data_IF_919268341574
#
_entry.id   IF_919268341574
#
_cell.length_a   1.000
_cell.length_b   1.000
_cell.length_c   1.000
_cell.angle_alpha   90.00
_cell.angle_beta   90.00
_cell.angle_gamma   90.00
#
_symmetry.space_group_name_H-M   'P 1'
#
loop_
_entity.id
_entity.type
_entity.pdbx_description
1 polymer ?
#
# COMPACT_ATOMS: atom_id res chain seq x y z
N UNK A 1 -22.23 -13.37 -1.06
CA UNK A 1 -21.82 -13.66 1.01
C UNK A 1 -21.16 -12.36 0.95
N UNK A 2 -21.66 -11.30 1.41
CA UNK A 2 -20.53 -9.92 1.87
C UNK A 2 -19.45 -10.29 2.40
N UNK A 3 -18.55 -10.53 2.38
CA UNK A 3 -17.17 -10.59 2.69
C UNK A 3 -17.10 -9.61 3.86
N UNK A 4 -16.91 -9.36 4.95
CA UNK A 4 -16.93 -8.59 6.06
C UNK A 4 -15.14 -8.47 6.20
N UNK A 5 -15.30 -7.20 6.37
CA UNK A 5 -13.88 -6.67 6.73
C UNK A 5 -13.24 -7.20 8.00
N UNK A 6 -14.10 -7.50 8.56
CA UNK A 6 -13.37 -7.63 10.30
C UNK A 6 -12.39 -8.80 10.05
N UNK A 7 -12.23 -10.10 9.39
CA UNK A 7 -11.25 -10.83 9.30
C UNK A 7 -9.90 -10.10 8.82
N UNK A 8 -9.68 -9.00 7.92
CA UNK A 8 -8.60 -8.06 7.81
C UNK A 8 -8.38 -7.41 9.06
N UNK A 9 -9.50 -6.63 9.66
CA UNK A 9 -9.34 -5.71 11.09
C UNK A 9 -8.99 -6.80 12.15
N UNK A 10 -8.67 -8.11 12.56
CA UNK A 10 -8.51 -8.69 13.71
C UNK A 10 -7.20 -9.66 13.42
N UNK A 11 -6.93 -9.83 12.05
CA UNK A 11 -4.99 -9.89 11.69
C UNK A 11 -4.41 -8.84 11.81
N UNK A 12 -5.38 -7.73 11.28
CA UNK A 12 -4.20 -6.17 11.62
C UNK A 12 -3.59 -5.58 13.31
N UNK A 13 -5.36 -6.16 14.08
CA UNK A 13 -4.96 -6.21 15.71
C UNK A 13 -3.72 -7.00 16.51
N UNK A 14 -4.02 -8.14 15.99
CA UNK A 14 -2.94 -9.21 15.90
C UNK A 14 -1.24 -8.80 15.54
N UNK A 15 -1.30 -8.23 14.05
CA UNK A 15 -0.26 -7.85 13.74
C UNK A 15 0.34 -6.56 14.44
N UNK A 16 -0.40 -5.61 15.10
CA UNK A 16 0.09 -4.20 15.92
C UNK A 16 0.35 -4.87 17.28
N UNK A 17 -0.49 -5.70 18.07
CA UNK A 17 0.26 -6.51 19.14
C UNK A 17 1.52 -6.92 18.55
N UNK A 18 1.43 -7.65 18.31
CA UNK A 18 2.89 -8.86 17.90
C UNK A 18 4.56 -7.71 17.59
N UNK A 19 4.17 -6.50 16.96
CA UNK A 19 4.80 -5.60 16.67
C UNK A 19 5.36 -5.00 17.98
N UNK A 20 4.06 -4.35 18.84
CA UNK A 20 4.43 -3.72 19.79
C UNK A 20 5.52 -4.73 21.00
N UNK A 21 5.36 -6.13 20.86
CA UNK A 21 6.00 -6.78 21.75
C UNK A 21 7.75 -7.38 20.92
N UNK A 22 7.81 -6.62 20.02
CA UNK A 22 9.25 -7.19 18.93
C UNK A 22 8.82 -7.98 18.29
N UNK A 23 8.09 -8.86 18.17
CA UNK A 23 7.49 -10.19 17.54
C UNK A 23 7.66 -10.18 16.10
N UNK A 24 8.59 -9.05 15.16
CA UNK A 24 8.73 -8.20 14.42
C UNK A 24 8.48 -9.61 13.28
N UNK A 25 8.64 -11.03 12.68
CA UNK A 25 8.20 -12.26 12.07
C UNK A 25 7.12 -12.39 12.17
N UNK A 26 6.51 -12.35 13.37
CA UNK A 26 5.02 -12.82 13.60
C UNK A 26 4.27 -12.03 12.86
N UNK A 27 4.53 -10.53 13.50
CA UNK A 27 3.74 -9.39 13.22
C UNK A 27 3.70 -9.32 11.23
N UNK A 28 5.06 -9.71 10.95
CA UNK A 28 5.19 -9.73 9.36
C UNK A 28 4.18 -10.69 8.83
N UNK A 29 3.87 -12.13 9.27
CA UNK A 29 2.92 -12.85 8.78
C UNK A 29 2.00 -13.07 8.94
N UNK A 30 1.13 -12.42 9.88
CA UNK A 30 -0.27 -11.69 10.03
C UNK A 30 -0.27 -10.56 9.26
N UNK A 31 0.81 -9.87 8.99
CA UNK A 31 0.78 -8.56 7.96
C UNK A 31 0.21 -8.93 6.43
N UNK A 32 1.28 -10.17 5.94
CA UNK A 32 0.96 -11.01 4.78
C UNK A 32 -0.54 -11.92 4.73
N UNK A 33 -0.74 -12.12 5.58
CA UNK A 33 -2.59 -12.54 6.04
C UNK A 33 -3.38 -11.85 5.62
N UNK A 34 -3.40 -10.33 5.88
CA UNK A 34 -4.02 -9.43 5.99
C UNK A 34 -3.84 -9.04 4.22
N UNK A 35 -2.82 -8.68 4.31
CA UNK A 35 -2.33 -8.13 2.66
C UNK A 35 -2.95 -9.36 1.16
N UNK A 36 -3.02 -10.67 1.20
CA UNK A 36 -3.86 -11.93 1.19
C UNK A 36 -4.93 -11.54 0.79
N UNK A 37 -5.64 -11.63 2.42
CA UNK A 37 -7.22 -11.18 2.38
C UNK A 37 -7.13 -10.19 1.79
N UNK A 38 -7.01 -9.02 1.85
CA UNK A 38 -7.36 -7.44 1.29
C UNK A 38 -7.55 -7.87 -0.58
N UNK A 39 -6.33 -8.39 -1.18
CA UNK A 39 -6.17 -8.37 -2.14
C UNK A 39 -7.48 -9.18 -2.74
N UNK A 40 -7.66 -10.82 -2.43
CA UNK A 40 -8.52 -11.66 -2.67
C UNK A 40 -9.83 -11.54 -2.68
N UNK A 41 -10.25 -9.56 -1.95
CA UNK A 41 -11.54 -9.50 -1.72
C UNK A 41 -11.79 -8.12 -2.75
N UNK A 42 -10.52 -7.85 -3.08
CA UNK A 42 -10.31 -6.21 -3.23
C UNK A 42 -11.45 -5.72 -4.33
N UNK A 43 -11.66 -6.39 -4.96
CA UNK A 43 -12.86 -5.68 -6.28
C UNK A 43 -14.36 -5.90 -6.02
N UNK A 44 -14.71 -6.44 -4.83
CA UNK A 44 -15.58 -6.61 -4.13
C UNK A 44 -16.46 -5.60 -3.25
N UNK A 45 -14.72 -5.63 -2.40
CA UNK A 45 -14.82 -3.88 -1.52
C UNK A 45 -14.30 -2.58 -2.21
N UNK A 46 -13.91 -2.62 -3.26
CA UNK A 46 -13.64 -1.53 -3.96
C UNK A 46 -15.05 -0.95 -4.60
N UNK A 47 -16.15 -2.11 -5.08
CA UNK A 47 -17.02 -1.52 -5.71
C UNK A 47 -18.16 -1.49 -4.82
N UNK A 48 -18.21 -1.19 -3.37
CA UNK A 48 -18.95 -1.07 -1.80
C UNK A 48 -17.94 0.35 -1.49
N UNK A 49 -16.73 0.36 -1.45
CA UNK A 49 -16.22 1.68 -0.92
C UNK A 49 -14.94 1.71 -0.95
N UNK A 50 -14.06 2.25 -2.08
CA UNK A 50 -13.10 2.16 -2.80
C UNK A 50 -11.85 2.82 -2.31
N UNK A 51 -12.19 3.87 -1.17
CA UNK A 51 -11.24 4.39 -0.15
C UNK A 51 -10.94 3.44 1.06
N UNK A 52 -11.71 2.36 1.64
CA UNK A 52 -11.37 1.39 2.56
C UNK A 52 -10.90 -0.09 1.96
N UNK A 53 -11.31 0.08 0.65
CA UNK A 53 -10.44 -1.07 0.09
C UNK A 53 -9.25 -0.99 -0.33
N UNK A 54 -9.04 0.42 -0.82
CA UNK A 54 -7.49 0.87 -1.21
C UNK A 54 -6.52 0.95 0.36
N UNK A 55 -6.96 1.78 1.01
CA UNK A 55 -6.57 1.90 2.41
C UNK A 55 -6.25 0.10 2.92
N UNK A 56 -6.91 -0.77 3.36
CA UNK A 56 -6.90 -1.94 3.50
C UNK A 56 -5.59 -2.58 3.02
N UNK A 57 -5.34 -2.23 1.91
CA UNK A 57 -4.36 -2.85 0.81
C UNK A 57 -2.82 -2.69 1.21
N UNK A 58 -2.99 -1.17 1.03
CA UNK A 58 -1.76 -0.33 1.63
C UNK A 58 -1.56 0.28 2.88
N UNK A 59 -2.12 -0.13 3.81
CA UNK A 59 -2.05 -0.29 5.58
C UNK A 59 -1.34 -1.52 5.43
N UNK A 60 -1.83 -2.60 4.94
CA UNK A 60 -1.01 -4.00 5.15
C UNK A 60 0.67 -4.09 4.48
N UNK A 61 0.61 -3.16 3.44
CA UNK A 61 1.95 -3.11 3.12
C UNK A 61 2.51 -1.93 3.29
N UNK A 62 2.30 -0.92 4.59
CA UNK A 62 2.90 -0.41 5.12
C UNK A 62 3.72 -0.87 6.09
N UNK A 63 2.75 -1.59 6.87
CA UNK A 63 2.78 -2.28 8.48
C UNK A 63 3.85 -3.69 7.98
N UNK A 64 3.93 -4.15 6.73
CA UNK A 64 5.29 -4.89 6.39
C UNK A 64 6.04 -4.07 6.23
N UNK A 65 6.34 -3.35 5.64
CA UNK A 65 7.68 -2.14 5.68
C UNK A 65 8.01 -1.64 7.04
N UNK A 66 7.01 -1.30 8.07
CA UNK A 66 7.56 -0.95 9.13
C UNK A 66 8.61 -1.83 10.03
N UNK A 67 7.76 -3.36 9.92
CA UNK A 67 8.27 -4.55 9.82
C UNK A 67 9.76 -4.94 9.58
N UNK A 68 9.91 -4.91 8.13
CA UNK A 68 10.85 -5.05 7.07
C UNK A 68 11.96 -3.78 7.96
N UNK A 69 11.80 -2.92 8.28
CA UNK A 69 12.59 -1.71 8.57
C UNK A 69 12.94 -2.30 9.71
N UNK A 70 12.16 -2.13 10.62
CA UNK A 70 12.47 -3.46 12.43
C UNK A 70 13.43 -3.66 12.06
N UNK A 71 13.53 -5.02 10.91
CA UNK A 71 14.23 -6.51 10.79
C UNK A 71 15.48 -5.76 10.19
N UNK A 72 15.90 -4.52 9.78
CA UNK A 72 17.16 -4.18 9.17
C UNK A 72 16.78 -4.63 7.32
N UNK A 73 15.98 -4.88 7.44
CA UNK A 73 15.78 -5.21 5.61
C UNK A 73 15.28 -4.92 5.20
N UNK A 74 15.76 -3.47 4.56
CA UNK A 74 15.42 -2.31 3.30
C UNK A 74 15.05 -2.53 1.95
N UNK A 75 15.89 -3.80 1.80
CA UNK A 75 15.39 -4.25 0.59
C UNK A 75 14.22 -4.71 0.69
N UNK A 76 14.17 -5.54 1.28
CA UNK A 76 12.45 -5.84 1.21
C UNK A 76 11.21 -4.94 1.73
N UNK A 77 11.75 -4.17 2.85
CA UNK A 77 10.85 -2.92 2.92
C UNK A 77 11.03 -2.01 1.62
N UNK A 78 11.78 -2.05 0.57
CA UNK A 78 11.70 -1.32 -0.82
C UNK A 78 10.72 -2.18 -1.62
N UNK A 79 10.93 -3.62 -1.76
CA UNK A 79 10.05 -4.25 -2.62
C UNK A 79 8.82 -4.10 -2.18
N UNK A 80 8.39 -3.96 -1.08
CA UNK A 80 6.84 -3.68 -0.60
C UNK A 80 6.35 -2.28 -1.21
N UNK A 81 7.32 -1.51 -0.96
CA UNK A 81 6.70 -0.19 -1.74
C UNK A 81 6.52 -0.48 -3.15
N UNK A 82 7.43 -0.86 -4.12
CA UNK A 82 7.20 -0.90 -5.66
C UNK A 82 6.16 -2.04 -5.82
N UNK A 83 5.64 -2.88 -4.53
CA UNK A 83 4.55 -3.55 -4.98
C UNK A 83 3.33 -3.51 -4.79
N UNK A 84 3.34 -2.45 -3.56
CA UNK A 84 2.47 -1.23 -3.18
C UNK A 84 1.90 -0.39 -4.39
N UNK A 85 3.16 0.37 -5.43
CA UNK A 85 2.41 0.79 -6.40
C UNK A 85 1.96 0.04 -6.88
N UNK A 86 2.76 -1.33 -7.93
CA UNK A 86 2.03 -1.88 -8.76
C UNK A 86 0.90 -2.18 -8.95
N UNK A 87 0.03 -2.19 -7.26
CA UNK A 87 -1.24 -2.44 -6.82
C UNK A 87 -1.78 -1.23 -7.60
N UNK A 88 -1.46 -0.40 -7.45
CA UNK A 88 -2.37 0.60 -7.85
C UNK A 88 -2.28 1.11 -9.06
N UNK A 89 -1.42 0.96 -9.41
CA UNK A 89 -1.31 0.77 -11.14
C UNK A 89 -2.08 0.15 -11.94
N UNK A 90 -2.09 -1.02 -11.33
CA UNK A 90 -3.58 -2.13 -11.79
C UNK A 90 -4.88 -2.08 -11.43
N UNK A 91 -4.76 -1.12 -10.03
CA UNK A 91 -6.44 -0.85 -10.16
C UNK A 91 -7.11 0.48 -10.90
N UNK A 92 -6.34 1.37 -11.31
CA UNK A 92 -6.06 2.24 -11.82
C UNK A 92 -6.40 2.29 -13.77
N UNK A 93 -5.48 0.92 -14.27
CA UNK A 93 -5.53 0.18 -15.37
C UNK A 93 -7.05 -0.04 -15.43
N UNK A 94 -7.92 -0.57 -14.65
CA UNK A 94 -9.63 -1.14 -14.81
C UNK A 94 -10.07 -0.27 -15.88
N UNK A 95 -10.89 -0.87 -16.62
CA UNK A 95 -11.75 0.01 -17.78
C UNK A 95 -12.89 0.32 -16.67
N UNK A 96 -13.65 1.30 -16.88
CA UNK A 96 -14.88 2.14 -16.42
C UNK A 96 -14.17 2.16 -15.03
N UNK A 97 -13.78 2.80 -14.10
CA UNK A 97 -13.48 3.64 -12.99
C UNK A 97 -14.41 4.17 -12.87
N UNK A 98 -15.20 4.56 -11.52
CA UNK A 98 -16.27 5.66 -11.24
C UNK A 98 -15.25 6.87 -10.71
N UNK A 99 -15.87 8.01 -10.96
CA UNK A 99 -14.53 9.53 -9.99
C UNK A 99 -14.57 8.99 -8.75
N UNK A 100 -15.47 8.34 -7.66
CA UNK A 100 -15.04 8.46 -6.20
C UNK A 100 -13.95 6.87 -6.30
N UNK A 101 -13.95 6.06 -7.37
CA UNK A 101 -12.91 4.89 -7.16
C UNK A 101 -11.91 5.86 -7.68
N UNK A 102 -11.75 6.59 -9.05
CA UNK A 102 -10.62 7.26 -9.68
C UNK A 102 -9.92 8.16 -8.33
N UNK A 103 -10.54 8.93 -7.79
CA UNK A 103 -10.06 9.63 -6.74
C UNK A 103 -9.81 8.63 -5.34
N UNK A 104 -10.26 7.75 -5.05
CA UNK A 104 -9.51 6.98 -4.12
C UNK A 104 -8.22 6.45 -4.34
N UNK A 105 -8.12 5.89 -5.37
CA UNK A 105 -6.85 5.73 -6.12
C UNK A 105 -5.97 6.35 -5.92
N UNK A 106 -6.24 8.12 -6.49
CA UNK A 106 -5.54 8.81 -6.47
C UNK A 106 -5.27 9.45 -4.88
N UNK A 107 -5.68 9.38 -3.53
CA UNK A 107 -5.55 9.36 -2.44
C UNK A 107 -4.32 8.57 -1.97
N UNK A 108 -4.59 7.28 -2.82
CA UNK A 108 -3.84 5.73 -2.47
C UNK A 108 -2.50 6.41 -2.58
N UNK A 109 -2.39 7.07 -4.19
CA UNK A 109 -1.14 7.71 -4.61
C UNK A 109 -0.19 8.46 -3.76
N UNK A 110 -0.97 9.40 -2.95
CA UNK A 110 -0.71 10.27 -2.44
C UNK A 110 -0.07 10.15 -1.02
N UNK A 111 -0.94 9.00 -0.59
CA UNK A 111 -0.43 8.47 0.55
C UNK A 111 1.07 7.79 0.61
N UNK A 112 0.77 6.77 -0.36
CA UNK A 112 2.39 6.11 -0.78
C UNK A 112 3.17 7.03 -1.06
N UNK A 113 3.16 7.78 -1.72
CA UNK A 113 4.29 9.03 -2.14
C UNK A 113 4.80 9.95 -0.65
N UNK A 114 3.82 10.23 0.49
CA UNK A 114 4.68 10.56 1.96
C UNK A 114 5.30 9.67 2.12
N UNK A 115 4.88 8.22 2.10
CA UNK A 115 5.46 7.27 2.89
C UNK A 115 6.57 7.27 1.97
N UNK A 116 7.20 7.28 1.06
CA UNK A 116 8.25 6.67 0.22
C UNK A 116 8.82 7.98 0.81
N UNK A 117 8.25 9.25 0.75
CA UNK A 117 9.47 10.27 1.26
C UNK A 117 9.82 10.51 2.68
N UNK A 118 9.00 9.54 3.34
CA UNK A 118 9.97 9.25 4.87
C UNK A 118 10.59 8.37 5.20
N UNK A 119 10.34 6.89 4.24
CA UNK A 119 11.21 6.09 4.44
C UNK A 119 13.17 6.56 3.62
N UNK A 120 12.73 7.31 2.38
CA UNK A 120 13.67 8.01 2.08
C UNK A 120 14.67 9.11 3.08
N UNK A 121 13.84 9.50 3.77
CA UNK A 121 14.41 10.96 4.78
C UNK A 121 14.78 9.77 5.87
N UNK A 122 14.28 8.77 6.55
CA UNK A 122 14.72 8.02 7.99
C UNK A 122 15.71 7.20 8.02
N UNK A 123 16.24 7.10 7.00
CA UNK A 123 17.03 5.65 6.34
C UNK A 123 17.86 5.69 5.15
N UNK A 124 18.77 7.20 4.87
CA UNK A 124 19.19 7.75 3.80
C UNK A 124 20.57 6.80 4.28
N UNK A 125 21.31 6.29 5.03
CA UNK A 125 22.33 5.96 5.20
C UNK A 125 22.20 4.30 4.97
N UNK A 126 21.19 3.89 4.97
CA UNK A 126 21.23 2.39 4.97
C UNK A 126 20.57 1.91 3.47
N UNK A 127 20.10 3.02 2.59
CA UNK A 127 19.31 2.51 1.30
C UNK A 127 19.98 3.52 0.25
N UNK A 128 21.06 4.16 0.54
CA UNK A 128 22.15 5.03 -0.43
C UNK A 128 22.92 3.97 -2.19
N UNK A 129 22.83 2.36 -1.55
CA UNK A 129 23.16 2.13 -2.59
C UNK A 129 21.46 1.34 -3.42
N UNK A 130 20.36 1.74 -3.16
CA UNK A 130 19.56 0.92 -4.04
C UNK A 130 19.08 1.92 -4.69
N UNK A 131 18.34 1.09 -6.10
CA UNK A 131 17.70 2.08 -7.14
C UNK A 131 16.93 2.09 -6.69
N UNK A 132 16.67 3.72 -6.34
CA UNK A 132 15.35 4.44 -6.00
C UNK A 132 14.80 5.23 -7.42
N UNK A 133 15.36 5.52 -8.38
CA UNK A 133 15.09 6.56 -9.18
C UNK A 133 13.90 5.80 -9.91
N UNK A 134 13.59 4.73 -9.82
CA UNK A 134 12.65 3.59 -11.05
C UNK A 134 11.25 4.20 -10.34
N UNK A 135 11.04 3.80 -9.19
CA UNK A 135 10.10 4.34 -8.61
C UNK A 135 9.38 5.58 -8.58
N UNK A 136 10.43 6.56 -7.98
CA UNK A 136 9.97 8.15 -8.39
C UNK A 136 9.06 8.52 -9.47
N UNK A 137 9.84 7.84 -10.89
CA UNK A 137 9.50 8.29 -11.93
C UNK A 137 7.82 7.41 -12.42
N UNK A 138 7.94 6.53 -12.14
CA UNK A 138 6.48 5.54 -12.48
C UNK A 138 5.28 5.93 -11.29
N UNK A 139 5.83 6.64 -10.01
CA UNK A 139 4.80 7.14 -8.98
C UNK A 139 4.23 8.66 -9.53
N UNK A 140 5.73 9.52 -9.79
CA UNK A 140 5.23 10.74 -10.63
C UNK A 140 4.39 10.28 -11.96
N UNK A 141 4.49 9.53 -12.70
CA UNK A 141 3.83 9.40 -13.39
C UNK A 141 2.32 8.84 -13.59
N UNK A 142 2.05 8.01 -12.51
CA UNK A 142 0.71 7.90 -11.88
C UNK A 142 -0.44 8.75 -11.72
N UNK A 143 0.92 9.66 -10.66
CA UNK A 143 -0.25 11.22 -10.27
C UNK A 143 -0.29 11.97 -11.33
N UNK A 144 0.55 11.84 -12.27
CA UNK A 144 0.21 13.31 -13.60
C UNK A 144 -0.84 12.26 -14.53
N UNK A 145 -0.58 11.50 -14.71
CA UNK A 145 -2.26 10.74 -15.38
C UNK A 145 -3.75 11.07 -14.20
N UNK A 146 -3.30 11.10 -13.17
CA UNK A 146 -4.57 11.73 -12.77
C UNK A 146 -5.13 12.79 -12.50
N UNK A 147 -4.24 13.77 -12.52
CA UNK A 147 -4.23 14.94 -13.16
C UNK A 147 -5.16 15.26 -14.17
N UNK A 148 -4.75 14.53 -15.34
CA UNK A 148 -5.51 14.66 -16.41
C UNK A 148 -7.02 14.57 -16.70
N UNK A 149 -7.77 13.25 -16.23
CA UNK A 149 -8.74 12.95 -15.92
C UNK A 149 -9.90 14.18 -14.98
N UNK A 150 -8.87 14.60 -14.56
CA UNK A 150 -10.08 15.78 -13.97
C UNK A 150 -10.77 17.21 -14.62
N UNK A 151 -10.32 16.91 -15.89
CA UNK A 151 -10.39 18.23 -16.82
C UNK A 151 -10.81 18.13 -17.86
N UNK A 152 -11.59 16.81 -18.25
CA UNK A 152 -12.85 16.56 -19.47
C UNK A 152 -14.21 16.42 -19.01
N UNK A 153 -14.34 17.75 -18.68
CA UNK A 153 -15.94 17.96 -18.98
C UNK A 153 -15.94 19.45 -18.85
#
# INVERSE_FOLDING_TARGET
>A
MDVPIFHWEELMRHAKKAFQENAYQDALDLNTSALLFSKRHFEHLFDQDADRAIAAVLVSYFNAIDNHIALYNFIKARACFDNALSFLIAARSKKSLTDTQAEAILHGVSHLHNEWCRFLQANQHEISDLKLSTFQVSLETLSSQCHQSIRLH
#
